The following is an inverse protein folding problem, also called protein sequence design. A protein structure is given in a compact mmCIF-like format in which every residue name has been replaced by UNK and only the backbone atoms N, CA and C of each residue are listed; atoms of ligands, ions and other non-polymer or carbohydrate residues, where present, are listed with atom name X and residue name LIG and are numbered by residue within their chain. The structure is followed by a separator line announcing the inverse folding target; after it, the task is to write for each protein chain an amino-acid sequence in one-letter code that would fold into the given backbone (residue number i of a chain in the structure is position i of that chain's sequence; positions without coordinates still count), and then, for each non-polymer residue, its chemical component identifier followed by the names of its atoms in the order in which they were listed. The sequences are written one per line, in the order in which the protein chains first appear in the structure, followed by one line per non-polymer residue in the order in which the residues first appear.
data_IF_210117722501
#
_entry.id   IF_210117722501
#
_cell.length_a   1.000
_cell.length_b   1.000
_cell.length_c   1.000
_cell.angle_alpha   90.00
_cell.angle_beta   90.00
_cell.angle_gamma   90.00
#
_symmetry.space_group_name_H-M   'P 1'
#
loop_
_entity.id
_entity.type
_entity.pdbx_description
1 polymer ?
#
# COMPACT_ATOMS: atom_id res chain seq x y z
N UNK A 1 15.87 3.05 15.38
CA UNK A 1 16.48 2.74 14.47
C UNK A 1 17.17 3.12 13.33
N UNK A 2 18.49 3.11 12.52
CA UNK A 2 19.29 3.46 12.05
C UNK A 2 18.78 2.90 10.65
N UNK A 3 18.37 4.72 9.94
CA UNK A 3 17.56 4.74 8.55
C UNK A 3 18.23 5.20 7.60
N UNK A 4 18.20 4.91 6.67
CA UNK A 4 18.76 5.79 5.34
C UNK A 4 17.61 6.37 5.21
N UNK A 5 17.81 7.82 4.14
CA UNK A 5 16.76 7.72 3.09
C UNK A 5 16.10 6.87 2.14
N UNK A 6 15.17 6.94 1.84
CA UNK A 6 14.07 5.92 1.01
C UNK A 6 14.29 6.69 -0.60
N UNK A 7 13.54 6.49 -1.18
CA UNK A 7 13.73 7.12 -2.53
C UNK A 7 11.94 8.23 -2.46
N UNK A 8 12.66 9.14 -2.70
CA UNK A 8 13.64 10.35 -3.06
C UNK A 8 14.49 10.15 -1.53
N UNK A 9 15.93 10.45 -1.54
CA UNK A 9 16.59 10.52 -0.46
C UNK A 9 16.28 11.65 0.09
N UNK A 10 16.04 11.67 1.54
CA UNK A 10 15.19 12.24 2.50
C UNK A 10 16.55 13.34 3.09
N UNK A 11 16.48 14.47 3.64
CA UNK A 11 17.14 15.50 4.31
C UNK A 11 17.74 14.76 5.35
N UNK A 12 19.01 14.71 5.87
CA UNK A 12 19.33 14.54 6.69
C UNK A 12 19.17 15.15 8.42
N UNK A 13 18.93 15.88 8.21
CA UNK A 13 18.60 16.53 9.83
C UNK A 13 16.72 16.13 9.92
N UNK A 14 16.19 16.33 8.68
CA UNK A 14 14.81 15.57 8.95
C UNK A 14 14.47 14.01 9.39
N UNK A 15 15.35 13.33 8.24
CA UNK A 15 15.40 12.14 9.33
C UNK A 15 15.93 11.95 10.57
N UNK A 16 16.90 12.80 10.95
CA UNK A 16 17.62 12.43 12.33
C UNK A 16 16.17 12.73 13.45
N UNK A 17 15.32 13.59 12.98
CA UNK A 17 14.41 13.94 13.90
C UNK A 17 13.25 12.87 13.96
N UNK A 18 12.66 12.36 12.24
CA UNK A 18 11.66 11.02 12.18
C UNK A 18 12.13 9.77 12.68
N UNK A 19 13.43 9.55 12.64
CA UNK A 19 13.77 8.34 13.23
C UNK A 19 14.38 7.67 14.71
N UNK A 20 13.81 9.06 15.61
CA UNK A 20 13.95 8.60 16.96
C UNK A 20 12.80 8.51 17.56
N UNK A 21 12.88 7.66 18.47
CA UNK A 21 11.91 7.08 19.15
C UNK A 21 10.36 6.08 18.63
N UNK A 22 11.07 5.57 17.86
CA UNK A 22 10.31 4.81 16.97
C UNK A 22 9.49 3.47 17.93
N UNK A 23 8.31 3.46 17.99
CA UNK A 23 7.67 2.79 19.52
C UNK A 23 7.69 1.26 18.96
N UNK A 24 8.56 0.94 18.36
CA UNK A 24 8.54 -0.45 18.40
C UNK A 24 8.28 -1.45 19.19
N UNK A 25 7.09 -2.15 19.11
CA UNK A 25 6.53 -3.31 20.61
C UNK A 25 7.91 -4.31 20.03
N UNK A 26 8.14 -5.16 21.28
CA UNK A 26 8.99 -6.10 21.49
C UNK A 26 8.90 -7.05 20.19
N UNK A 27 7.70 -7.40 19.95
CA UNK A 27 7.18 -8.56 18.77
C UNK A 27 7.08 -8.23 17.52
N UNK A 28 7.52 -6.91 17.58
CA UNK A 28 8.06 -6.20 15.82
C UNK A 28 8.85 -7.37 15.17
N UNK A 29 8.85 -7.45 14.10
CA UNK A 29 9.42 -8.04 12.71
C UNK A 29 8.57 -7.94 11.41
N UNK A 30 9.71 -7.20 10.22
CA UNK A 30 9.55 -6.97 9.05
C UNK A 30 8.35 -8.18 8.70
N UNK A 31 8.14 -8.15 7.06
CA UNK A 31 7.75 -8.78 6.48
C UNK A 31 8.59 -10.16 5.86
N UNK A 32 8.08 -11.30 5.85
CA UNK A 32 8.86 -12.31 6.14
C UNK A 32 9.64 -12.48 4.45
N UNK A 33 9.41 -12.14 3.81
CA UNK A 33 9.74 -12.10 2.45
C UNK A 33 11.04 -11.28 1.90
N UNK A 34 11.06 -10.77 0.71
CA UNK A 34 12.76 -9.97 0.73
C UNK A 34 12.79 -8.95 0.49
N UNK A 35 11.62 -7.64 0.42
CA UNK A 35 11.32 -6.29 0.46
C UNK A 35 11.66 -5.94 2.43
N UNK A 36 11.21 -6.86 3.10
CA UNK A 36 10.97 -6.53 4.31
C UNK A 36 10.69 -5.46 5.15
N UNK A 37 9.27 -5.04 3.99
CA UNK A 37 8.77 -3.72 4.47
C UNK A 37 8.42 -4.14 6.14
N UNK A 38 8.19 -2.92 6.40
CA UNK A 38 7.24 -2.66 8.01
C UNK A 38 6.96 -1.33 8.03
N UNK A 39 5.43 -1.45 8.69
CA UNK A 39 4.96 -0.14 8.83
C UNK A 39 4.80 0.41 10.49
N UNK A 40 4.90 1.48 10.62
CA UNK A 40 5.05 1.80 12.35
C UNK A 40 3.93 2.95 12.81
N UNK A 41 2.96 3.20 13.28
CA UNK A 41 1.70 4.28 12.73
C UNK A 41 1.91 4.37 15.03
N UNK A 42 2.95 5.52 15.27
CA UNK A 42 2.66 6.26 16.53
C UNK A 42 1.14 6.77 16.34
N UNK A 43 0.46 6.36 17.37
CA UNK A 43 -0.96 7.04 17.07
C UNK A 43 -1.20 8.02 18.42
N UNK A 44 -0.14 8.08 19.39
CA UNK A 44 -0.28 9.38 20.03
C UNK A 44 0.33 10.69 19.84
N UNK A 45 1.43 10.08 18.91
CA UNK A 45 1.92 11.82 18.10
C UNK A 45 1.18 12.04 16.10
N UNK A 46 0.81 10.58 15.93
CA UNK A 46 0.14 11.22 14.26
C UNK A 46 1.22 10.80 13.85
N UNK A 47 2.62 10.06 14.58
CA UNK A 47 3.72 10.22 12.91
C UNK A 47 3.62 8.72 12.67
N UNK A 48 3.51 8.52 11.16
CA UNK A 48 3.51 7.45 10.47
C UNK A 48 4.61 7.13 10.00
N UNK A 49 5.19 5.67 10.09
CA UNK A 49 6.31 5.28 9.10
C UNK A 49 6.37 4.33 8.36
N UNK A 50 7.11 4.27 7.44
CA UNK A 50 6.86 2.89 6.42
C UNK A 50 8.22 2.86 6.35
N UNK A 51 8.88 1.39 6.65
CA UNK A 51 10.01 0.93 6.14
C UNK A 51 10.28 0.10 5.06
N UNK A 52 11.27 0.25 4.04
CA UNK A 52 11.89 -0.63 3.10
C UNK A 52 13.09 -1.81 3.80
N UNK A 53 13.21 -3.14 3.58
CA UNK A 53 14.80 -3.59 3.80
C UNK A 53 14.45 -3.45 4.67
N UNK A 54 13.44 -3.70 6.08
CA UNK A 54 14.28 -3.87 7.11
C UNK A 54 14.99 -5.14 7.55
N UNK A 55 16.17 -5.07 8.43
CA UNK A 55 17.13 -5.93 9.08
C UNK A 55 17.18 -5.62 10.76
N UNK A 56 17.33 -6.52 11.24
CA UNK A 56 17.78 -6.64 12.87
C UNK A 56 19.05 -7.10 12.95
N UNK A 57 20.01 -6.66 12.97
CA UNK A 57 21.36 -7.50 13.77
C UNK A 57 20.89 -8.32 14.49
N UNK A 58 21.76 -9.35 14.94
CA UNK A 58 22.54 -10.20 16.58
C UNK A 58 22.50 -8.93 17.53
N UNK A 59 23.16 -8.08 17.55
CA UNK A 59 23.24 -7.20 18.45
C UNK A 59 21.69 -6.36 18.54
N UNK A 60 21.06 -6.17 17.84
CA UNK A 60 19.51 -5.88 18.03
C UNK A 60 19.16 -4.67 17.76
N UNK A 61 20.05 -4.52 17.01
CA UNK A 61 19.88 -3.12 15.96
C UNK A 61 19.28 -3.10 14.67
N UNK A 62 18.12 -1.95 14.53
CA UNK A 62 17.28 -2.43 13.26
C UNK A 62 18.01 -1.35 12.42
N UNK A 63 17.61 -1.75 11.11
CA UNK A 63 17.87 -0.81 9.68
C UNK A 63 16.82 -0.77 8.98
N UNK A 64 17.21 -0.11 7.89
CA UNK A 64 16.24 0.34 6.86
C UNK A 64 16.00 1.59 6.22
N UNK A 65 15.64 1.60 4.80
CA UNK A 65 14.94 2.86 4.50
C UNK A 65 13.73 2.95 4.89
N UNK A 66 13.20 4.04 4.96
CA UNK A 66 12.02 5.14 5.87
C UNK A 66 11.69 6.15 4.42
N UNK A 67 10.22 6.24 4.73
CA UNK A 67 9.62 7.07 4.75
C UNK A 67 8.59 7.60 5.25
N UNK A 68 7.93 8.30 6.00
CA UNK A 68 6.98 8.98 7.08
C UNK A 68 6.45 10.21 6.38
N UNK A 69 4.72 9.88 7.31
CA UNK A 69 3.99 11.66 7.55
C UNK A 69 3.73 11.77 9.34
N UNK A 70 3.40 13.14 9.18
CA UNK A 70 2.84 13.63 10.36
C UNK A 70 1.39 14.01 9.99
N UNK A 71 0.97 13.15 10.79
CA UNK A 71 -0.90 13.36 11.02
C UNK A 71 -1.62 13.96 12.11
N UNK A 72 -2.12 14.12 11.75
CA UNK A 72 -3.02 14.49 13.51
C UNK A 72 -2.54 13.54 14.78
N UNK A 73 -2.28 13.58 15.74
CA UNK A 73 -2.52 12.95 16.80
C UNK A 73 -3.81 11.78 17.08
N UNK A 74 -4.15 10.76 17.12
CA UNK A 74 -5.09 9.66 16.87
C UNK A 74 -5.28 9.15 15.86
N UNK A 75 -4.50 9.92 14.59
CA UNK A 75 -4.85 9.61 13.34
C UNK A 75 -6.12 9.81 12.78
N UNK A 76 -6.97 10.68 13.39
CA UNK A 76 -8.11 11.17 12.61
C UNK A 76 -8.01 11.65 11.81
N UNK A 77 -9.12 11.78 11.06
CA UNK A 77 -9.57 12.21 9.75
C UNK A 77 -8.53 12.30 8.68
N UNK A 78 -6.94 11.44 9.04
CA UNK A 78 -6.34 10.82 7.68
C UNK A 78 -6.99 11.12 6.17
N UNK A 79 -7.96 10.85 5.66
CA UNK A 79 -8.30 10.85 4.32
C UNK A 79 -8.53 12.55 4.54
N UNK A 80 -8.57 13.67 5.03
CA UNK A 80 -9.09 14.62 4.48
C UNK A 80 -7.63 15.83 5.06
N UNK A 81 -7.02 15.57 6.07
CA UNK A 81 -5.44 15.89 6.80
C UNK A 81 -4.18 15.10 5.73
N UNK A 82 -4.44 14.28 5.58
CA UNK A 82 -3.33 13.62 4.10
C UNK A 82 -4.08 12.93 3.35
N UNK A 83 -3.93 13.63 1.97
CA UNK A 83 -4.94 13.33 0.78
C UNK A 83 -3.94 12.82 -0.02
N UNK A 84 -4.34 11.52 -0.39
CA UNK A 84 -3.87 10.15 -1.01
C UNK A 84 -2.99 9.21 0.22
N UNK A 85 -2.71 9.69 1.13
CA UNK A 85 -1.92 8.96 2.37
C UNK A 85 -1.02 9.11 1.96
N UNK A 86 -0.41 10.25 1.56
CA UNK A 86 0.91 10.48 1.20
C UNK A 86 2.13 10.69 1.90
N UNK A 87 3.31 10.28 1.27
CA UNK A 87 4.42 10.34 2.39
C UNK A 87 5.21 12.09 2.20
N UNK A 88 5.57 12.61 3.19
CA UNK A 88 6.07 13.67 3.23
C UNK A 88 7.25 13.73 2.91
N UNK A 89 7.86 12.80 3.34
CA UNK A 89 9.51 12.90 2.86
C UNK A 89 9.86 11.47 3.00
N UNK A 90 10.57 10.58 1.85
CA UNK A 90 11.42 9.56 2.09
C UNK A 90 10.53 8.87 0.99
N UNK A 91 10.42 7.31 0.90
CA UNK A 91 9.67 6.57 0.90
C UNK A 91 9.87 4.84 0.68
N UNK A 92 8.97 4.12 1.13
CA UNK A 92 9.35 2.40 1.21
C UNK A 92 8.92 1.52 0.05
N UNK A 93 8.01 2.60 -1.04
CA UNK A 93 7.89 2.00 -2.41
C UNK A 93 7.78 3.24 -3.19
N UNK A 94 7.66 3.02 -4.75
CA UNK A 94 7.76 4.08 -6.24
C UNK A 94 6.61 4.92 -5.70
N UNK A 95 5.53 4.57 -5.49
CA UNK A 95 3.89 4.99 -5.07
C UNK A 95 3.78 6.66 -4.23
N UNK A 96 5.02 6.69 -3.50
CA UNK A 96 5.07 7.86 -2.39
C UNK A 96 3.88 8.07 -1.56
N UNK A 97 2.69 6.91 -1.12
CA UNK A 97 1.85 6.62 -0.50
C UNK A 97 2.48 5.71 0.74
N UNK A 98 1.56 5.62 2.11
CA UNK A 98 1.56 4.71 2.93
C UNK A 98 0.45 3.91 2.11
N UNK A 99 1.22 2.71 1.59
CA UNK A 99 0.67 1.59 0.79
C UNK A 99 -0.54 0.53 1.53
N UNK A 100 0.60 0.59 3.37
CA UNK A 100 -0.63 -0.19 3.98
C UNK A 100 -1.94 0.07 4.62
N UNK A 101 -2.40 1.29 4.24
CA UNK A 101 -3.11 2.37 4.15
C UNK A 101 -4.88 1.72 2.98
N UNK A 102 -4.08 0.98 2.23
CA UNK A 102 -4.71 0.84 1.39
C UNK A 102 -4.83 -0.95 1.04
N UNK A 103 -3.84 -1.55 1.85
CA UNK A 103 -4.21 -2.52 2.29
C UNK A 103 -5.48 -3.53 2.46
N UNK A 104 -5.84 -4.52 2.41
CA UNK A 104 -7.01 -5.20 3.24
C UNK A 104 -6.63 -5.88 4.67
N UNK A 105 -7.32 -4.97 5.58
CA UNK A 105 -7.51 -5.22 6.81
C UNK A 105 -8.51 -6.02 7.55
N UNK A 106 -7.82 -6.87 8.47
CA UNK A 106 -7.88 -8.32 9.43
C UNK A 106 -9.36 -7.89 9.80
N UNK A 107 -9.62 -6.66 10.57
CA UNK A 107 -11.06 -6.00 11.03
C UNK A 107 -11.91 -5.99 9.99
N UNK A 108 -11.61 -5.28 8.52
CA UNK A 108 -12.40 -5.71 7.46
C UNK A 108 -12.86 -6.26 6.86
N UNK A 109 -12.26 -7.74 6.91
CA UNK A 109 -12.97 -9.26 6.19
C UNK A 109 -13.53 -9.84 7.37
N UNK A 110 -13.24 -9.45 8.52
CA UNK A 110 -14.35 -9.76 10.07
C UNK A 110 -15.63 -9.27 9.55
N UNK A 111 -15.57 -8.01 9.25
CA UNK A 111 -16.64 -6.59 9.30
C UNK A 111 -17.52 -7.17 8.42
N UNK A 112 -16.99 -7.92 6.79
CA UNK A 112 -17.34 -7.81 5.94
C UNK A 112 -17.74 -6.84 4.94
N UNK A 113 -16.98 -5.59 5.30
CA UNK A 113 -16.86 -4.24 4.40
C UNK A 113 -15.61 -3.80 4.85
N UNK A 114 -14.89 -3.42 3.39
CA UNK A 114 -13.46 -2.45 2.67
C UNK A 114 -13.72 -1.24 2.92
N UNK A 115 -14.14 -0.44 3.53
CA UNK A 115 -14.39 1.57 3.62
C UNK A 115 -13.28 2.16 2.91
N UNK A 116 -12.36 1.45 2.46
CA UNK A 116 -11.17 2.54 1.65
C UNK A 116 -11.03 1.85 -0.20
N UNK A 117 -10.07 2.53 -0.45
CA UNK A 117 -9.75 2.73 -1.86
C UNK A 117 -8.60 1.42 -1.70
N UNK A 118 -8.75 0.44 -2.67
CA UNK A 118 -7.26 -0.91 -2.84
C UNK A 118 -6.16 -0.67 -2.77
N UNK A 119 -5.15 -0.76 -2.33
CA UNK A 119 -3.77 -0.47 -3.12
C UNK A 119 -3.21 -1.72 -3.30
N UNK A 120 -3.00 -2.24 -4.56
CA UNK A 120 -2.39 -3.80 -5.53
C UNK A 120 -1.59 -3.48 -5.96
N UNK A 121 -1.08 -4.42 -6.22
CA UNK A 121 0.79 -4.69 -7.00
C UNK A 121 0.44 -5.17 -8.35
N UNK A 122 1.58 -4.73 -9.03
CA UNK A 122 0.73 -4.60 -10.50
C UNK A 122 2.25 -6.07 -10.79
N UNK A 123 1.40 -7.03 -11.66
CA UNK A 123 1.92 -7.94 -12.33
C UNK A 123 3.66 -7.53 -12.99
N UNK A 124 3.40 -6.43 -13.95
CA UNK A 124 4.37 -5.66 -14.28
C UNK A 124 3.93 -4.57 -15.13
N UNK A 125 4.49 -2.98 -15.24
CA UNK A 125 4.49 -1.96 -15.94
C UNK A 125 5.62 -1.70 -16.93
N UNK A 126 5.30 -1.11 -18.03
CA UNK A 126 6.00 -1.03 -19.12
C UNK A 126 7.33 0.03 -18.88
N UNK A 127 8.55 -0.35 -19.20
CA UNK A 127 9.48 1.07 -18.83
C UNK A 127 9.33 2.66 -19.82
N UNK A 128 9.23 2.99 -19.16
CA UNK A 128 9.71 3.99 -19.57
C UNK A 128 8.57 4.99 -19.86
N UNK A 129 6.91 4.68 -19.35
CA UNK A 129 5.99 5.42 -19.34
C UNK A 129 6.16 6.42 -17.51
N UNK A 130 5.27 7.14 -17.62
CA UNK A 130 5.61 8.74 -16.64
C UNK A 130 4.60 7.60 -15.70
N UNK A 131 5.33 8.20 -14.15
CA UNK A 131 4.34 7.46 -13.02
C UNK A 131 2.79 8.85 -13.23
N UNK A 132 1.50 8.25 -12.53
CA UNK A 132 0.65 9.07 -12.20
C UNK A 132 0.74 9.40 -10.78
N UNK A 133 0.13 10.33 -10.12
CA UNK A 133 0.13 10.63 -8.97
C UNK A 133 -0.97 9.60 -8.02
N UNK A 134 -0.46 9.31 -7.09
CA UNK A 134 0.40 9.64 -5.80
C UNK A 134 1.79 9.10 -6.20
N UNK A 135 2.61 8.62 -7.16
CA UNK A 135 3.27 7.81 -7.49
C UNK A 135 4.72 8.99 -7.85
N UNK A 136 5.48 9.24 -7.88
CA UNK A 136 7.00 9.32 -8.30
C UNK A 136 8.23 9.18 -8.75
N UNK A 137 7.73 7.41 -9.26
CA UNK A 137 8.47 6.78 -9.48
C UNK A 137 7.75 5.69 -10.43
N UNK A 138 8.54 4.32 -11.09
CA UNK A 138 7.96 3.45 -11.48
C UNK A 138 9.10 2.28 -11.73
N UNK A 139 8.83 0.98 -11.19
CA UNK A 139 9.66 -0.26 -11.34
C UNK A 139 9.74 -0.30 -13.05
N UNK A 140 9.26 -0.20 -13.69
CA UNK A 140 9.48 -0.76 -15.16
C UNK A 140 9.80 -1.85 -15.66
N UNK A 141 9.18 -2.83 -14.95
CA UNK A 141 9.92 -4.15 -15.57
C UNK A 141 9.21 -5.06 -16.38
N UNK A 142 8.36 -4.43 -17.24
CA UNK A 142 7.46 -4.85 -18.94
C UNK A 142 8.59 -4.15 -19.86
N UNK A 143 8.52 -4.79 -20.73
CA UNK A 143 9.46 -3.81 -22.27
C UNK A 143 8.52 -2.49 -22.59
N UNK A 144 9.42 -1.51 -23.05
CA UNK A 144 8.71 -0.52 -23.90
C UNK A 144 8.02 -0.69 -24.66
N UNK A 145 7.86 -1.57 -25.48
CA UNK A 145 6.66 -1.90 -26.50
C UNK A 145 5.62 -1.67 -26.23
N UNK A 146 5.14 -2.25 -24.47
CA UNK A 146 4.08 -2.16 -24.42
C UNK A 146 3.00 -1.11 -23.34
N UNK A 147 4.42 0.12 -23.70
CA UNK A 147 3.57 1.13 -23.07
C UNK A 147 2.25 1.91 -23.39
N UNK A 148 1.44 1.72 -24.50
CA UNK A 148 0.43 1.81 -24.86
C UNK A 148 -0.62 0.89 -24.33
N UNK A 149 -0.46 -0.08 -23.47
CA UNK A 149 -1.39 -0.65 -22.70
C UNK A 149 -1.15 -1.05 -21.85
N UNK A 150 0.01 -0.69 -20.92
CA UNK A 150 0.20 -0.74 -19.87
C UNK A 150 -0.36 0.17 -18.81
N UNK A 151 -1.20 -0.06 -17.96
CA UNK A 151 -1.17 1.44 -16.35
C UNK A 151 -0.11 1.32 -15.94
N UNK A 152 -0.06 2.35 -15.27
CA UNK A 152 1.43 3.37 -14.74
C UNK A 152 1.20 3.00 -13.48
N UNK A 153 2.46 3.14 -12.19
CA UNK A 153 2.21 3.38 -10.95
C UNK A 153 1.96 4.62 -10.69
N UNK A 154 0.81 4.47 -9.45
CA UNK A 154 0.07 5.50 -8.91
C UNK A 154 -1.39 5.84 -9.72
N UNK A 155 -1.84 5.25 -10.91
CA UNK A 155 -2.63 5.00 -11.57
C UNK A 155 -3.59 4.57 -10.97
N UNK A 156 -5.24 5.82 -10.84
CA UNK A 156 -6.11 5.01 -9.78
C UNK A 156 -7.33 4.33 -10.98
N UNK A 157 -8.04 3.94 -10.71
CA UNK A 157 -8.78 2.87 -11.76
C UNK A 157 -10.18 2.97 -10.44
N UNK A 158 -11.14 1.95 -10.97
CA UNK A 158 -12.05 0.89 -10.33
C UNK A 158 -12.75 0.08 -10.88
N UNK A 159 -13.34 -0.97 -10.44
CA UNK A 159 -14.30 -1.90 -11.41
C UNK A 159 -15.36 -1.33 -11.67
N UNK A 160 -15.75 -1.74 -12.89
CA UNK A 160 -17.01 -1.11 -13.48
C UNK A 160 -18.49 -1.32 -12.42
N UNK A 161 -18.88 -0.56 -12.56
CA UNK A 161 -20.03 -0.58 -11.24
C UNK A 161 -20.77 -1.46 -12.43
N UNK A 162 -21.31 -2.24 -13.17
CA UNK A 162 -22.29 -3.28 -13.44
C UNK A 162 -21.63 -4.41 -13.35
N UNK A 163 -20.52 -4.40 -12.86
CA UNK A 163 -20.01 -5.96 -12.01
C UNK A 163 -20.59 -6.59 -11.30
N UNK A 164 -21.52 -7.17 -11.21
CA UNK A 164 -21.97 -7.87 -9.74
C UNK A 164 -21.53 -8.77 -9.35
N UNK A 165 -20.93 -8.68 -8.00
CA UNK A 165 -20.04 -9.38 -7.14
C UNK A 165 -21.20 -11.12 -7.00
N UNK A 166 -22.21 -11.25 -7.34
CA UNK A 166 -22.86 -12.37 -6.89
C UNK A 166 -22.92 -13.20 -8.55
N UNK A 167 -22.15 -12.39 -9.62
CA UNK A 167 -22.34 -13.55 -10.77
C UNK A 167 -21.04 -12.97 -11.79
N UNK A 168 -20.46 -14.48 -11.09
CA UNK A 168 -18.80 -14.25 -12.27
C UNK A 168 -19.49 -14.89 -13.32
N UNK A 169 -19.49 -14.22 -15.00
CA UNK A 169 -19.78 -14.53 -16.17
C UNK A 169 -18.24 -15.95 -16.39
N UNK A 170 -17.46 -15.95 -16.20
CA UNK A 170 -16.75 -16.84 -16.65
C UNK A 170 -16.86 -18.57 -15.61
N UNK A 171 -17.68 -18.60 -14.83
CA UNK A 171 -17.97 -19.87 -13.88
C UNK A 171 -19.53 -20.40 -13.91
N UNK A 172 -20.16 -18.96 -13.65
CA UNK A 172 -21.78 -18.79 -13.58
C UNK A 172 -22.35 -18.91 -12.26
N UNK A 173 -21.43 -18.87 -11.34
CA UNK A 173 -21.52 -18.90 -9.72
C UNK A 173 -20.88 -17.37 -9.21
N UNK A 174 -21.21 -16.81 -8.30
CA UNK A 174 -20.39 -15.69 -7.43
C UNK A 174 -19.29 -15.93 -7.21
N UNK A 175 -18.88 -14.98 -7.60
CA UNK A 175 -17.12 -14.19 -7.15
C UNK A 175 -17.38 -14.83 -5.91
N UNK A 176 -15.80 -15.10 -5.86
CA UNK A 176 -15.11 -15.80 -4.47
C UNK A 176 -15.36 -14.84 -3.31
N UNK A 177 -15.46 -15.29 -2.19
CA UNK A 177 -15.85 -14.84 -0.71
C UNK A 177 -15.33 -13.55 -0.64
N UNK A 178 -13.88 -13.09 -0.69
CA UNK A 178 -12.69 -11.99 -0.58
C UNK A 178 -13.14 -10.96 -2.09
N UNK A 179 -13.01 -11.39 -3.31
CA UNK A 179 -13.28 -11.26 -3.92
C UNK A 179 -14.57 -10.06 -4.52
N UNK A 180 -15.63 -11.04 -3.38
CA UNK A 180 -16.74 -9.85 -3.68
C UNK A 180 -16.65 -8.73 -2.86
N UNK A 181 -15.91 -8.97 -1.97
CA UNK A 181 -15.43 -7.70 -0.72
C UNK A 181 -14.57 -6.91 -1.73
N UNK A 182 -13.81 -7.26 -2.49
CA UNK A 182 -12.66 -6.43 -2.89
C UNK A 182 -13.41 -5.84 -4.12
N UNK A 183 -14.60 -6.27 -5.05
CA UNK A 183 -15.48 -5.98 -6.17
C UNK A 183 -16.37 -4.54 -5.74
N UNK A 184 -16.45 -4.72 -4.49
CA UNK A 184 -17.46 -3.35 -3.58
C UNK A 184 -16.97 -2.40 -3.44
N UNK A 185 -15.63 -2.84 -2.89
CA UNK A 185 -14.52 -1.96 -2.72
C UNK A 185 -13.45 -1.01 -3.75
N UNK A 186 -13.28 -1.55 -4.49
CA UNK A 186 -13.17 -1.46 -5.97
C UNK A 186 -14.12 -0.71 -6.63
N UNK A 187 -15.66 -0.88 -6.56
CA UNK A 187 -16.23 -0.10 -7.45
C UNK A 187 -16.62 1.20 -6.53
N UNK A 188 -16.57 1.14 -5.34
CA UNK A 188 -16.82 2.40 -4.02
C UNK A 188 -16.09 3.73 -4.25
N UNK A 189 -14.60 3.18 -3.70
CA UNK A 189 -13.49 3.63 -3.02
C UNK A 189 -12.21 3.77 -4.39
N UNK A 190 -12.64 2.96 -5.38
CA UNK A 190 -11.41 2.33 -6.33
C UNK A 190 -10.31 1.73 -5.96
N UNK A 191 -8.54 1.83 -6.95
CA UNK A 191 -7.95 0.65 -6.80
C UNK A 191 -7.01 1.67 -7.35
N UNK A 192 -5.47 1.51 -6.48
CA UNK A 192 -4.59 2.51 -6.85
C UNK A 192 -3.46 1.26 -7.47
N UNK A 193 -2.46 1.40 -8.08
CA UNK A 193 -1.53 0.04 -8.49
C UNK A 193 -0.11 1.08 -7.45
N UNK A 194 0.34 0.39 -7.04
CA UNK A 194 1.29 0.83 -5.94
C UNK A 194 2.73 0.29 -5.86
N UNK A 195 3.18 -0.46 -6.45
CA UNK A 195 4.16 -1.73 -6.27
C UNK A 195 4.27 -2.63 -7.86
N UNK A 196 5.28 -3.51 -8.12
CA UNK A 196 5.10 -4.64 -9.00
C UNK A 196 6.41 -5.54 -8.49
N UNK A 197 5.23 -6.76 -8.68
CA UNK A 197 5.96 -8.28 -8.01
C UNK A 197 6.58 -9.03 -9.36
N UNK A 198 6.54 -8.60 -10.68
CA UNK A 198 7.01 -9.58 -12.02
C UNK A 198 6.39 -10.42 -12.08
N UNK A 199 4.73 -10.65 -11.62
CA UNK A 199 4.71 -12.45 -11.74
C UNK A 199 2.93 -11.84 -12.06
N UNK A 200 1.99 -11.14 -11.58
CA UNK A 200 0.62 -10.89 -11.15
C UNK A 200 0.03 -9.44 -10.91
N UNK A 201 -1.13 -9.73 -11.43
CA UNK A 201 -2.24 -8.34 -10.59
C UNK A 201 -2.18 -8.86 -8.85
N UNK A 202 -1.66 -8.64 -8.00
CA UNK A 202 -1.81 -9.34 -6.42
C UNK A 202 -2.42 -8.25 -5.48
N UNK A 203 -3.52 -8.11 -4.62
CA UNK A 203 -3.86 -7.80 -3.53
C UNK A 203 -2.60 -7.78 -2.41
N UNK A 204 -2.56 -6.66 -1.35
CA UNK A 204 -1.84 -7.06 0.21
C UNK A 204 -2.60 -6.70 0.91
N UNK A 205 -2.58 -7.38 2.27
CA UNK A 205 -3.33 -7.43 3.36
C UNK A 205 -2.50 -7.18 4.46
N UNK A 206 -3.01 -6.65 5.46
CA UNK A 206 -2.72 -6.47 6.86
C UNK A 206 -1.98 -7.77 7.61
N UNK A 207 -0.79 -7.78 7.84
CA UNK A 207 -0.16 -8.42 8.24
C UNK A 207 0.12 -9.07 9.49
N UNK A 208 -0.43 -10.30 9.99
CA UNK A 208 -1.52 -11.07 11.03
C UNK A 208 -0.55 -11.30 11.91
N UNK A 209 0.97 -10.88 12.21
CA UNK A 209 1.86 -10.91 13.29
C UNK A 209 1.28 -10.18 14.79
N UNK A 210 0.89 -8.81 14.30
CA UNK A 210 0.03 -8.37 15.65
C UNK A 210 -0.63 -9.34 16.51
N UNK A 211 -1.84 -9.63 15.84
CA UNK A 211 -2.97 -10.30 16.68
C UNK A 211 -2.24 -11.44 16.70
N UNK A 212 -1.19 -11.94 15.80
CA UNK A 212 -0.46 -13.26 16.57
C UNK A 212 0.55 -12.96 17.97
N UNK A 213 1.03 -12.26 17.94
CA UNK A 213 1.82 -11.95 19.27
C UNK A 213 0.94 -11.54 20.40
N UNK A 214 -0.12 -11.10 20.07
CA UNK A 214 -1.21 -10.99 21.13
C UNK A 214 -2.30 -11.93 21.62
N UNK A 215 -2.66 -12.68 20.73
CA UNK A 215 -3.61 -13.61 20.97
C UNK A 215 -3.16 -15.02 20.34
N UNK A 216 -1.65 -15.21 19.81
CA UNK A 216 -1.25 -16.39 19.92
C UNK A 216 -1.88 -16.64 18.31
N UNK A 217 -2.26 -16.39 17.41
CA UNK A 217 -3.01 -16.95 16.64
C UNK A 217 -2.65 -16.05 15.42
N UNK A 218 -2.29 -16.49 14.24
CA UNK A 218 -2.14 -15.91 12.93
C UNK A 218 -3.90 -15.54 12.18
N UNK A 219 -4.79 -14.33 12.32
CA UNK A 219 -6.16 -14.87 11.72
C UNK A 219 -5.96 -15.21 9.87
N UNK A 220 -5.17 -14.88 9.17
CA UNK A 220 -5.11 -15.43 7.56
C UNK A 220 -4.35 -16.84 8.06
N UNK A 221 -3.54 -17.59 8.76
CA UNK A 221 -3.25 -18.47 9.21
C UNK A 221 -4.24 -19.81 8.73
N UNK A 222 -3.43 -21.04 8.94
CA UNK A 222 -4.82 -22.24 8.86
C UNK A 222 -4.38 -22.46 10.77
N UNK A 223 -5.97 -22.25 10.47
CA UNK A 223 -6.57 -22.04 12.30
C UNK A 223 -7.10 -20.64 12.60
N UNK A 224 -6.68 -20.03 11.50
CA UNK A 224 -7.17 -18.48 12.13
C UNK A 224 -8.76 -18.27 11.81
N UNK A 225 -9.10 -17.27 11.79
CA UNK A 225 -10.78 -16.86 12.12
C UNK A 225 -11.11 -16.68 10.66
N UNK A 226 -10.13 -15.68 10.32
CA UNK A 226 -11.03 -14.95 8.73
C UNK A 226 -11.21 -15.98 7.83
N UNK A 227 -11.10 -17.33 7.54
CA UNK A 227 -11.02 -18.18 6.38
C UNK A 227 -13.09 -18.48 6.59
N UNK A 228 -12.67 -18.64 8.10
CA UNK A 228 -14.05 -19.34 8.51
C UNK A 228 -15.27 -18.28 8.25
N UNK A 229 -15.26 -17.44 8.88
CA UNK A 229 -15.95 -16.43 8.78
C UNK A 229 -16.55 -15.63 7.84
N UNK A 230 -15.38 -15.93 6.48
CA UNK A 230 -15.48 -15.01 5.21
C UNK A 230 -16.87 -16.54 4.29
N UNK A 231 -16.30 -18.13 4.75
CA UNK A 231 -16.86 -19.03 4.25
C UNK A 231 -18.57 -19.21 4.66
N UNK A 232 -18.72 -18.78 6.05
CA UNK A 232 -19.85 -18.85 6.21
C UNK A 232 -20.88 -17.78 5.65
N UNK A 233 -20.26 -16.51 6.23
CA UNK A 233 -20.75 -15.10 5.79
C UNK A 233 -21.41 -15.16 3.85
N UNK A 234 -20.28 -16.05 3.68
CA UNK A 234 -20.73 -15.59 1.91
C UNK A 234 -21.63 -17.48 1.44
N UNK A 235 -21.35 -17.98 2.29
CA UNK A 235 -22.04 -19.74 2.46
C UNK A 235 -21.45 -20.31 0.87
N UNK A 236 -20.13 -20.25 1.07
CA UNK A 236 -19.12 -20.82 0.63
C UNK A 236 -17.99 -22.04 0.85
N UNK A 237 -17.43 -22.50 0.03
CA UNK A 237 -16.16 -23.32 0.37
C UNK A 237 -14.74 -22.59 1.09
N UNK A 238 -14.45 -22.40 2.49
CA UNK A 238 -13.60 -22.60 2.85
C UNK A 238 -12.14 -21.93 2.31
N UNK A 239 -11.81 -22.99 1.53
CA UNK A 239 -10.65 -23.12 0.78
C UNK A 239 -11.05 -21.70 -0.25
N UNK A 240 -11.90 -21.45 -0.82
CA UNK A 240 -12.26 -20.42 -1.53
C UNK A 240 -12.00 -18.96 -1.14
N UNK A 241 -12.54 -19.12 0.26
CA UNK A 241 -12.14 -18.02 1.20
C UNK A 241 -11.34 -16.26 0.78
N UNK A 242 -10.10 -17.07 0.65
CA UNK A 242 -9.07 -16.02 -0.19
C UNK A 242 -8.28 -16.29 -1.23
N UNK A 243 -9.04 -17.00 -2.15
CA UNK A 243 -8.59 -17.40 -3.24
C UNK A 243 -9.39 -16.50 -4.05
N UNK A 244 -8.45 -15.50 -4.47
CA UNK A 244 -8.76 -13.96 -5.32
C UNK A 244 -8.59 -14.10 -6.69
N UNK A 245 -7.84 -14.84 -7.18
CA UNK A 245 -7.98 -15.60 -8.74
C UNK A 245 -9.00 -15.12 -9.97
N UNK A 246 -10.09 -15.29 -9.59
CA UNK A 246 -11.09 -15.21 -9.97
C UNK A 246 -11.76 -13.53 -10.13
N UNK A 247 -10.73 -12.28 -9.67
CA UNK A 247 -10.91 -11.17 -9.84
C UNK A 247 -10.94 -10.30 -11.32
N UNK A 248 -12.00 -9.65 -11.65
CA UNK A 248 -12.62 -9.30 -12.59
C UNK A 248 -11.32 -7.82 -13.43
N UNK A 249 -10.08 -8.10 -13.34
CA UNK A 249 -9.12 -7.42 -13.79
C UNK A 249 -9.44 -6.93 -15.00
N UNK A 250 -10.09 -7.74 -16.43
CA UNK A 250 -10.50 -6.75 -17.30
C UNK A 250 -11.69 -6.25 -17.56
N UNK A 251 -12.19 -5.78 -16.23
CA UNK A 251 -13.61 -4.89 -16.59
C UNK A 251 -12.79 -3.55 -15.55
N UNK A 252 -11.77 -3.55 -14.89
CA UNK A 252 -11.34 -2.39 -14.67
C UNK A 252 -10.97 -1.28 -15.55
N UNK A 253 -11.83 0.13 -15.24
CA UNK A 253 -11.67 1.03 -16.26
C UNK A 253 -10.73 2.67 -15.45
N UNK A 254 -9.78 2.85 -16.01
CA UNK A 254 -8.72 3.49 -15.13
C UNK A 254 -8.75 4.80 -15.59
N UNK A 255 -8.65 5.63 -14.77
CA UNK A 255 -8.60 6.86 -14.38
C UNK A 255 -7.63 8.19 -15.10
N UNK A 256 -8.11 8.65 -15.65
CA UNK A 256 -6.64 9.54 -16.60
C UNK A 256 -5.41 9.70 -15.86
N UNK A 257 -4.42 9.49 -16.08
CA UNK A 257 -3.20 9.79 -15.23
C UNK A 257 -3.35 11.36 -14.65
N UNK A 258 -2.55 11.04 -13.61
CA UNK A 258 -2.46 12.20 -12.52
C UNK A 258 -4.35 12.86 -11.68
N UNK A 259 -4.99 12.04 -12.24
CA UNK A 259 -6.40 12.10 -11.62
C UNK A 259 -6.32 12.33 -10.34
N UNK A 260 -6.94 13.09 -9.40
CA UNK A 260 -6.92 13.54 -8.01
C UNK A 260 -5.92 14.35 -7.68
N UNK A 261 -4.48 14.91 -8.58
CA UNK A 261 -3.64 15.37 -8.30
C UNK A 261 -3.90 17.07 -7.61
N UNK A 262 -3.40 17.34 -6.55
CA UNK A 262 -3.38 18.79 -5.93
C UNK A 262 -2.63 19.35 -6.72
N UNK A 263 -3.36 20.77 -6.68
CA UNK A 263 -2.69 22.13 -7.63
C UNK A 263 -1.00 22.39 -7.12
N UNK A 264 -1.31 21.91 -5.62
CA UNK A 264 0.18 22.26 -4.71
C UNK A 264 0.61 20.65 -4.20
N UNK A 265 1.21 20.11 -5.29
CA UNK A 265 1.83 18.83 -5.29
C UNK A 265 3.37 18.76 -4.36
N UNK A 266 3.45 18.47 -3.18
CA UNK A 266 4.90 18.86 -2.75
C UNK A 266 5.90 17.02 -2.80
N UNK A 267 5.02 16.69 -3.92
CA UNK A 267 5.92 15.01 -4.33
C UNK A 267 6.12 15.47 -6.06
N UNK A 268 7.15 16.45 -5.96
CA UNK A 268 8.08 16.78 -7.69
C UNK A 268 7.97 15.55 -8.72
N UNK A 269 7.82 15.72 -9.55
CA UNK A 269 7.79 14.60 -10.46
C UNK A 269 9.25 14.06 -10.96
N UNK A 270 9.81 14.72 -10.75
CA UNK A 270 11.41 14.37 -10.81
C UNK A 270 12.27 14.87 -9.36
N UNK A 271 13.03 13.45 -8.82
CA UNK A 271 13.47 13.16 -7.79
C UNK A 271 14.81 14.42 -7.39
N UNK A 272 14.93 14.93 -8.57
CA UNK A 272 15.60 16.13 -8.56
C UNK A 272 15.26 17.60 -8.00
N UNK A 273 14.06 18.05 -8.04
CA UNK A 273 13.04 19.04 -7.74
C UNK A 273 12.46 19.44 -6.20
N UNK A 274 13.32 18.17 -5.39
CA UNK A 274 13.69 18.88 -4.14
C UNK A 274 14.24 20.25 -3.95
N UNK A 275 14.35 21.17 -4.80
CA UNK A 275 15.03 22.04 -4.95
C UNK A 275 13.95 23.04 -4.21
N UNK A 276 13.42 23.57 -3.92
CA UNK A 276 11.75 23.91 -2.96
C UNK A 276 13.46 24.35 -1.30
N UNK A 277 14.04 23.25 -0.85
CA UNK A 277 14.98 22.93 0.27
C UNK A 277 16.33 23.37 -0.52
N UNK A 278 17.00 24.03 -1.03
CA UNK A 278 17.95 25.25 -1.16
C UNK A 278 18.13 25.72 -0.05
N UNK A 279 19.07 25.14 0.40
CA UNK A 279 19.61 25.73 1.80
C UNK A 279 20.30 27.52 0.99
N UNK A 280 19.96 28.16 1.15
CA UNK A 280 20.55 29.66 1.30
C UNK A 280 22.06 29.34 2.41
N UNK A 281 22.92 28.41 1.71
CA UNK A 281 24.43 28.63 2.08
C UNK A 281 25.17 29.36 1.48
N UNK A 282 24.73 30.20 0.79
CA UNK A 282 26.19 31.39 0.41
C UNK A 282 26.69 32.03 1.61
N UNK A 283 28.19 31.85 1.98
CA UNK A 283 28.59 32.74 2.57
C UNK A 283 28.63 33.86 2.45
N UNK A 284 28.08 35.02 3.19
CA UNK A 284 29.17 36.71 3.10
C UNK A 284 29.79 36.94 4.05
#
# INVERSE_FOLDING_TARGET
MKTRGGFPAMNPKIREVYSRDIPLPPYARPARNDDRGMAVYDVGTGIMREFFMVERSEAGVWTGEMGFSVNNPGLEDLAKTNYATSLQCGSSAVARMHNNLGFIGINEVRAGEIQHALAFTFGAVAMGNPPSYPASGTDGKSPATEKDKSPVHGQWGRVRADVDPKFNPKTGAPYNPLTQLLIKAAQRYGLVGTDTNSWCHAFNAEDGQTEKALYGVDPWGKGGDLRGALAERFAADPELAFDVNDFPWDKTEWAPIDWGRPDTDFTPRHAFDNAWQREDNTPQ
#
